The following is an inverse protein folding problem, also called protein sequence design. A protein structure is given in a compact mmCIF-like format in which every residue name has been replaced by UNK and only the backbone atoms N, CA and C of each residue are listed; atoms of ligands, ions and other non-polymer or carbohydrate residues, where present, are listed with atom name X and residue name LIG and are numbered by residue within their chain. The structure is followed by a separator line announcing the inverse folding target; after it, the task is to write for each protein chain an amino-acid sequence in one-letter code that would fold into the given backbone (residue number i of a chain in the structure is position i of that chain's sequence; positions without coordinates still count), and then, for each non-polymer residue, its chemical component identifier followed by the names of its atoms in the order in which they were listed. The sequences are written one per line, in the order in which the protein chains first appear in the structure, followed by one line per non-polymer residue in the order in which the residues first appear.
data_IF_915580876713
#
_entry.id   IF_915580876713
#
_cell.length_a   1.000
_cell.length_b   1.000
_cell.length_c   1.000
_cell.angle_alpha   90.00
_cell.angle_beta   90.00
_cell.angle_gamma   90.00
#
_symmetry.space_group_name_H-M   'P 1'
#
loop_
_entity.id
_entity.type
_entity.pdbx_description
1 polymer ?
#
# COMPACT_ATOMS: atom_id res chain seq x y z
N UNK A 1 14.48 -16.50 -31.47
CA UNK A 1 15.29 -16.06 -32.04
C UNK A 1 14.79 -14.84 -32.93
N UNK A 2 14.57 -13.73 -32.24
CA UNK A 2 13.79 -12.40 -32.86
C UNK A 2 14.87 -11.19 -32.34
N UNK A 3 15.53 -10.81 -33.44
CA UNK A 3 16.51 -9.58 -33.82
C UNK A 3 16.42 -8.22 -33.42
N UNK A 4 16.55 -7.83 -32.78
CA UNK A 4 15.96 -6.32 -32.15
C UNK A 4 16.68 -5.59 -33.64
N UNK A 5 16.05 -5.12 -34.59
CA UNK A 5 16.93 -4.03 -35.67
C UNK A 5 16.65 -2.77 -34.94
N UNK A 6 17.84 -2.03 -34.46
CA UNK A 6 18.26 -0.51 -34.30
C UNK A 6 18.04 0.56 -35.46
N UNK A 7 17.62 1.18 -36.02
CA UNK A 7 17.24 2.08 -36.94
C UNK A 7 18.14 3.43 -36.52
N UNK A 8 19.54 3.45 -36.87
CA UNK A 8 20.02 4.34 -36.77
C UNK A 8 19.53 6.00 -37.69
N UNK A 9 18.79 6.58 -37.43
CA UNK A 9 18.78 7.77 -38.13
C UNK A 9 19.87 8.61 -38.74
N UNK A 10 20.77 8.72 -39.32
CA UNK A 10 21.75 9.33 -40.21
C UNK A 10 20.97 10.30 -40.66
N UNK A 11 21.06 12.25 -40.10
CA UNK A 11 20.48 13.15 -41.00
C UNK A 11 21.66 13.38 -41.96
N UNK A 12 21.80 13.47 -42.76
CA UNK A 12 22.51 13.84 -43.96
C UNK A 12 21.65 15.36 -44.08
N UNK A 13 22.78 16.40 -43.99
CA UNK A 13 22.82 17.29 -44.14
C UNK A 13 23.97 17.97 -45.47
N UNK A 14 22.52 18.10 -46.60
CA UNK A 14 23.10 18.72 -47.69
C UNK A 14 23.89 19.84 -47.58
N UNK A 15 24.80 20.07 -47.76
CA UNK A 15 25.88 21.28 -47.89
C UNK A 15 25.63 22.11 -49.38
N UNK A 16 24.94 23.61 -49.70
CA UNK A 16 25.48 24.43 -50.32
C UNK A 16 26.39 25.17 -50.09
N UNK A 17 27.38 24.76 -51.49
CA UNK A 17 28.52 25.49 -51.41
C UNK A 17 28.21 27.27 -52.02
N UNK A 18 28.91 27.99 -51.03
CA UNK A 18 28.90 29.54 -51.91
C UNK A 18 30.39 30.15 -51.83
N UNK A 19 30.49 30.42 -52.78
CA UNK A 19 31.94 30.70 -53.11
C UNK A 19 32.84 32.29 -52.44
N UNK A 20 33.83 32.31 -51.72
CA UNK A 20 34.87 32.83 -51.28
C UNK A 20 34.68 34.64 -51.56
N UNK A 21 35.18 35.06 -50.61
CA UNK A 21 36.42 35.74 -51.17
C UNK A 21 37.08 36.31 -49.31
N UNK A 22 38.16 36.59 -49.09
CA UNK A 22 39.32 36.43 -48.26
C UNK A 22 39.58 37.75 -47.56
N UNK A 23 39.50 37.67 -46.48
CA UNK A 23 40.25 38.85 -45.43
C UNK A 23 40.57 38.55 -44.41
N UNK A 24 41.83 38.39 -43.75
CA UNK A 24 42.54 38.53 -42.56
C UNK A 24 42.10 38.00 -41.13
N UNK A 25 43.05 37.28 -40.71
CA UNK A 25 43.66 36.59 -39.56
C UNK A 25 43.13 38.08 -38.26
N UNK A 26 42.34 37.40 -37.35
CA UNK A 26 42.91 37.19 -35.87
C UNK A 26 42.84 35.85 -35.60
N UNK A 27 43.50 36.09 -34.45
CA UNK A 27 44.42 35.10 -33.49
C UNK A 27 43.07 34.86 -32.55
N UNK A 28 42.07 33.87 -32.71
CA UNK A 28 41.52 33.54 -31.60
C UNK A 28 41.89 31.79 -30.73
N UNK A 29 42.45 32.45 -29.23
CA UNK A 29 43.09 31.16 -28.69
C UNK A 29 41.98 30.07 -28.69
N UNK A 30 42.92 28.82 -29.20
CA UNK A 30 42.34 27.79 -28.87
C UNK A 30 41.71 27.72 -26.89
N UNK A 31 40.38 27.42 -26.96
CA UNK A 31 39.76 27.14 -25.22
C UNK A 31 39.83 26.16 -25.75
N UNK A 32 40.47 25.32 -24.52
CA UNK A 32 40.52 23.97 -23.96
C UNK A 32 38.83 23.30 -23.94
N UNK A 33 39.00 21.96 -24.82
CA UNK A 33 38.03 21.30 -25.41
C UNK A 33 38.28 20.59 -24.10
N UNK A 34 37.18 20.59 -23.04
CA UNK A 34 36.56 20.27 -21.69
C UNK A 34 35.76 19.09 -22.60
N UNK A 35 36.61 17.89 -22.25
CA UNK A 35 35.60 16.74 -21.94
C UNK A 35 35.08 16.45 -21.65
N UNK A 36 33.81 16.85 -21.48
CA UNK A 36 32.74 15.97 -20.93
C UNK A 36 33.01 14.17 -21.09
N UNK A 37 33.77 13.49 -20.29
CA UNK A 37 33.68 12.47 -19.83
C UNK A 37 32.45 12.37 -19.27
N UNK A 38 30.92 12.32 -19.80
CA UNK A 38 29.87 11.79 -19.08
C UNK A 38 30.16 10.26 -18.65
N UNK A 39 30.34 10.22 -17.38
CA UNK A 39 30.04 8.65 -16.54
C UNK A 39 28.80 8.74 -16.83
N UNK A 40 28.46 8.20 -17.89
CA UNK A 40 27.45 7.66 -18.17
C UNK A 40 27.21 6.32 -17.30
N UNK A 41 27.22 6.01 -15.82
CA UNK A 41 27.22 4.96 -15.53
C UNK A 41 25.71 4.38 -15.70
N UNK A 42 25.98 3.51 -16.30
CA UNK A 42 24.66 2.28 -17.04
C UNK A 42 24.13 2.45 -15.55
N UNK A 43 23.29 2.79 -15.55
CA UNK A 43 22.15 2.69 -14.10
C UNK A 43 21.71 0.77 -14.65
N UNK A 44 22.40 0.20 -13.63
CA UNK A 44 22.51 -0.80 -13.82
C UNK A 44 20.66 -0.81 -13.40
N UNK A 45 20.03 -1.70 -14.46
CA UNK A 45 18.42 -1.82 -14.45
C UNK A 45 18.07 -2.59 -13.22
N UNK A 46 17.07 -2.02 -12.55
CA UNK A 46 16.59 -2.23 -11.15
C UNK A 46 16.38 -3.66 -11.11
N UNK A 47 16.61 -4.24 -10.29
CA UNK A 47 16.36 -5.55 -10.28
C UNK A 47 14.94 -5.51 -9.80
N UNK A 48 14.45 -6.19 -11.02
CA UNK A 48 12.98 -6.33 -11.03
C UNK A 48 12.27 -6.81 -8.69
N UNK A 49 13.11 -7.30 -8.14
CA UNK A 49 12.62 -7.55 -6.86
C UNK A 49 13.00 -6.14 -5.90
N UNK A 50 13.71 -5.26 -6.81
CA UNK A 50 13.76 -4.04 -5.79
C UNK A 50 13.10 -2.93 -6.08
N UNK A 51 12.16 -3.16 -6.74
CA UNK A 51 11.25 -2.24 -7.24
C UNK A 51 9.51 -2.07 -6.56
N UNK A 52 9.11 -3.73 -6.06
CA UNK A 52 8.15 -4.90 -6.05
C UNK A 52 7.83 -4.51 -4.86
N UNK A 53 6.87 -3.95 -3.92
CA UNK A 53 6.56 -3.41 -2.76
C UNK A 53 5.95 -4.65 -2.31
N UNK A 54 6.11 -5.17 -0.64
CA UNK A 54 6.06 -5.92 0.38
C UNK A 54 4.33 -5.90 0.61
N UNK A 55 3.79 -7.10 0.38
CA UNK A 55 2.23 -7.00 0.36
C UNK A 55 2.16 -7.26 1.92
N UNK A 56 1.30 -5.76 2.41
CA UNK A 56 1.03 -5.40 3.80
C UNK A 56 2.14 -4.43 4.18
N UNK A 57 3.34 -4.32 3.34
CA UNK A 57 4.55 -2.88 3.65
C UNK A 57 3.59 -1.66 3.68
N UNK A 58 2.50 -1.36 3.75
CA UNK A 58 1.99 -0.32 3.01
C UNK A 58 0.62 0.05 5.06
N UNK A 59 0.51 -0.91 5.44
CA UNK A 59 -0.33 -1.30 6.51
C UNK A 59 -0.72 -0.54 7.77
N UNK A 60 1.62 -0.38 8.23
CA UNK A 60 1.43 0.70 9.57
C UNK A 60 1.64 1.81 8.93
N UNK A 61 0.86 3.05 9.01
CA UNK A 61 1.48 4.15 8.37
C UNK A 61 0.54 5.42 9.51
N UNK A 62 0.68 5.09 10.95
CA UNK A 62 0.43 5.72 11.84
C UNK A 62 -1.52 5.27 12.19
N UNK A 63 -2.28 5.03 11.22
CA UNK A 63 -3.51 5.21 10.91
C UNK A 63 -4.24 4.20 12.47
N UNK A 64 -3.45 3.28 12.75
CA UNK A 64 -4.42 2.68 14.27
C UNK A 64 -3.53 3.33 15.25
N UNK A 65 -2.61 3.88 15.70
CA UNK A 65 -2.18 4.37 16.81
C UNK A 65 -2.93 6.03 16.93
N UNK A 66 -3.87 6.39 16.30
CA UNK A 66 -4.32 7.87 16.63
C UNK A 66 -5.27 7.44 17.83
N UNK A 67 -5.39 7.69 18.82
CA UNK A 67 -6.72 7.93 19.55
C UNK A 67 -6.89 6.23 20.33
N UNK A 68 -6.41 5.49 21.01
CA UNK A 68 -7.43 4.36 21.28
C UNK A 68 -8.73 5.38 22.05
N UNK A 69 -10.02 4.40 21.12
CA UNK A 69 -11.53 4.69 21.87
C UNK A 69 -11.56 3.55 22.43
N UNK A 70 -12.43 3.60 23.53
CA UNK A 70 -12.68 2.04 23.86
C UNK A 70 -13.96 1.08 22.75
N UNK A 71 -13.36 0.34 22.42
CA UNK A 71 -14.25 -0.52 21.47
C UNK A 71 -14.78 -1.24 22.53
N UNK A 72 -15.94 -2.22 22.01
CA UNK A 72 -16.83 -2.54 22.58
C UNK A 72 -16.33 -4.06 22.06
N UNK A 73 -15.29 -5.18 23.33
CA UNK A 73 -15.19 -5.90 23.08
C UNK A 73 -16.44 -6.65 24.09
N UNK A 74 -17.21 -7.56 23.87
CA UNK A 74 -18.07 -8.40 24.64
C UNK A 74 -17.55 -9.73 25.39
N UNK A 75 -16.35 -10.22 24.94
CA UNK A 75 -15.14 -11.31 25.59
C UNK A 75 -14.66 -10.71 26.68
N UNK A 76 -13.93 -8.86 26.64
CA UNK A 76 -13.50 -8.38 27.35
C UNK A 76 -13.90 -9.35 28.89
N UNK A 77 -12.97 -9.23 29.71
CA UNK A 77 -13.22 -9.80 31.57
C UNK A 77 -12.73 -8.32 32.02
N UNK A 78 -13.54 -7.59 32.53
CA UNK A 78 -13.53 -6.82 33.41
C UNK A 78 -12.12 -7.12 34.60
N UNK A 79 -11.08 -5.75 34.42
CA UNK A 79 -9.96 -5.81 35.08
C UNK A 79 -9.85 -4.96 36.21
N UNK A 80 -9.07 -5.32 37.53
CA UNK A 80 -9.01 -4.49 38.12
C UNK A 80 -8.29 -2.98 37.94
N UNK A 81 -8.80 -1.96 38.23
CA UNK A 81 -8.12 -0.69 37.74
C UNK A 81 -9.27 -0.19 36.92
N UNK A 82 -9.89 -1.14 35.87
CA UNK A 82 -11.00 -0.41 34.75
C UNK A 82 -12.29 0.39 35.52
N UNK A 83 -12.91 0.75 34.92
CA UNK A 83 -13.73 2.36 34.94
C UNK A 83 -15.18 1.56 34.10
N UNK A 84 -16.36 1.40 35.34
CA UNK A 84 -17.44 0.82 35.31
C UNK A 84 -18.50 2.18 35.15
N UNK A 85 -19.06 2.35 33.83
CA UNK A 85 -20.61 3.63 34.32
C UNK A 85 -21.58 2.48 34.24
N UNK A 86 -22.29 2.87 35.54
CA UNK A 86 -23.31 2.31 36.01
C UNK A 86 -24.10 3.25 35.79
N UNK A 87 -25.63 3.22 35.21
CA UNK A 87 -26.63 4.24 35.10
C UNK A 87 -27.99 2.96 35.84
N UNK A 88 -28.73 3.76 36.89
CA UNK A 88 -29.58 3.03 37.29
C UNK A 88 -30.89 4.10 37.60
N UNK A 89 -32.23 3.70 37.17
CA UNK A 89 -33.69 4.55 36.95
C UNK A 89 -34.86 3.66 37.44
N UNK A 90 -35.72 4.49 37.78
CA UNK A 90 -37.00 3.94 38.37
C UNK A 90 -37.05 4.37 39.72
N UNK A 91 -36.79 3.40 40.95
CA UNK A 91 -37.15 3.93 41.99
C UNK A 91 -36.12 4.96 42.83
N UNK A 92 -35.30 5.23 41.76
CA UNK A 92 -34.64 6.02 42.56
C UNK A 92 -33.21 6.25 40.93
N UNK A 93 -32.72 7.30 40.93
CA UNK A 93 -31.97 7.86 39.77
C UNK A 93 -30.55 8.05 40.61
N UNK A 94 -29.61 7.30 39.66
CA UNK A 94 -27.88 7.32 39.67
C UNK A 94 -27.67 6.68 38.57
N UNK A 95 -26.09 7.49 38.36
CA UNK A 95 -25.53 7.95 36.88
C UNK A 95 -24.16 8.02 37.86
N UNK A 96 -22.69 7.23 37.46
CA UNK A 96 -22.19 7.20 38.07
C UNK A 96 -20.59 6.18 37.19
N UNK A 97 -19.49 6.80 37.17
CA UNK A 97 -18.62 5.84 36.78
C UNK A 97 -17.89 5.35 37.82
N UNK A 98 -17.56 4.05 38.12
CA UNK A 98 -16.59 3.06 39.21
C UNK A 98 -15.37 2.78 38.89
N UNK A 99 -14.66 2.80 39.47
CA UNK A 99 -13.18 2.26 39.69
C UNK A 99 -13.32 0.45 39.71
N UNK A 100 -12.38 -0.10 38.99
CA UNK A 100 -12.59 -1.43 40.01
C UNK A 100 -11.90 -1.49 41.25
N UNK A 101 -11.91 -2.01 42.06
CA UNK A 101 -10.51 -1.91 43.34
C UNK A 101 -9.94 -3.06 43.41
N UNK A 102 -9.04 -3.07 44.08
CA UNK A 102 -7.59 -3.95 44.19
C UNK A 102 -8.43 -5.59 44.44
N UNK A 103 -9.39 -5.58 44.61
CA UNK A 103 -10.31 -6.97 45.30
C UNK A 103 -11.15 -7.16 43.98
N UNK A 104 -11.55 -6.40 42.96
CA UNK A 104 -12.45 -7.09 41.84
C UNK A 104 -13.70 -6.41 42.46
N UNK A 105 -13.71 -5.62 43.16
CA UNK A 105 -14.90 -5.21 43.37
C UNK A 105 -15.35 -3.60 42.82
N UNK A 106 -16.58 -2.98 42.35
CA UNK A 106 -16.99 -1.83 42.35
C UNK A 106 -18.30 -1.56 43.34
N UNK A 107 -18.53 -0.13 44.30
CA UNK A 107 -19.03 0.09 45.27
C UNK A 107 -19.84 0.84 44.90
N UNK A 108 -21.32 0.87 44.57
CA UNK A 108 -22.65 1.19 44.20
C UNK A 108 -23.47 2.04 45.24
N UNK A 109 -22.98 3.22 45.52
CA UNK A 109 -24.03 3.81 46.67
C UNK A 109 -25.89 3.05 46.93
N UNK A 110 -25.84 2.68 47.88
CA UNK A 110 -27.38 2.26 47.95
C UNK A 110 -27.61 1.09 47.59
N UNK A 111 -26.70 0.35 47.05
CA UNK A 111 -26.63 -1.24 46.38
C UNK A 111 -25.53 -1.99 47.46
N UNK A 112 -24.74 -1.41 47.26
CA UNK A 112 -23.40 -1.83 48.08
C UNK A 112 -22.06 -2.29 47.25
N UNK A 113 -21.38 -3.76 47.73
CA UNK A 113 -20.59 -3.48 47.10
C UNK A 113 -20.85 -4.85 46.08
N UNK A 114 -20.12 -5.00 44.63
CA UNK A 114 -20.49 -6.10 43.47
C UNK A 114 -18.97 -6.07 43.05
N UNK A 115 -19.20 -7.82 42.97
CA UNK A 115 -17.84 -8.27 42.52
C UNK A 115 -17.77 -8.24 40.85
N UNK A 116 -16.93 -7.57 40.19
CA UNK A 116 -16.91 -7.56 39.10
C UNK A 116 -15.77 -8.01 37.69
N UNK A 117 -14.54 -8.30 38.55
CA UNK A 117 -13.36 -8.62 38.00
C UNK A 117 -13.81 -10.17 37.44
N UNK A 118 -13.25 -10.22 36.08
CA UNK A 118 -13.51 -11.73 35.57
C UNK A 118 -14.70 -11.82 34.91
N UNK A 119 -15.77 -11.09 34.88
CA UNK A 119 -16.77 -10.56 34.18
C UNK A 119 -16.62 -10.38 32.82
N UNK A 120 -17.36 -11.30 31.97
CA UNK A 120 -17.22 -10.70 30.99
C UNK A 120 -17.93 -9.30 30.25
N UNK A 121 -17.30 -8.06 29.39
CA UNK A 121 -18.43 -7.21 29.36
C UNK A 121 -19.97 -7.44 29.11
N UNK A 122 -20.49 -8.59 28.04
CA UNK A 122 -21.67 -8.92 27.65
C UNK A 122 -22.36 -9.14 28.96
N UNK A 123 -21.60 -9.66 30.05
CA UNK A 123 -22.69 -10.52 31.24
C UNK A 123 -22.89 -9.47 32.12
N UNK A 124 -21.87 -8.52 32.19
CA UNK A 124 -21.70 -7.26 33.30
C UNK A 124 -23.26 -7.04 33.53
N UNK A 125 -24.09 -6.23 32.87
CA UNK A 125 -25.36 -5.66 33.16
C UNK A 125 -26.29 -6.57 33.94
N UNK A 126 -26.18 -8.19 33.76
CA UNK A 126 -26.97 -9.45 34.28
C UNK A 126 -26.48 -9.63 35.56
N UNK A 127 -25.38 -9.32 35.91
CA UNK A 127 -24.60 -9.24 37.00
C UNK A 127 -25.03 -8.09 37.97
N UNK A 128 -25.10 -7.06 37.62
CA UNK A 128 -25.27 -5.89 38.07
C UNK A 128 -27.01 -5.88 38.60
N UNK A 129 -27.86 -6.23 37.14
CA UNK A 129 -29.09 -6.56 37.15
C UNK A 129 -29.30 -7.23 38.91
N UNK A 130 -28.99 -8.24 38.81
CA UNK A 130 -29.10 -9.42 39.86
C UNK A 130 -29.05 -9.23 41.17
N UNK A 131 -27.73 -8.43 41.36
CA UNK A 131 -27.89 -7.63 42.54
C UNK A 131 -28.54 -6.33 43.03
N UNK A 132 -28.67 -5.41 42.23
CA UNK A 132 -30.13 -4.53 42.21
C UNK A 132 -31.26 -4.98 42.54
N UNK A 133 -31.66 -5.59 42.26
CA UNK A 133 -33.08 -6.53 42.18
C UNK A 133 -33.05 -7.22 43.82
N UNK A 134 -31.89 -7.70 44.17
CA UNK A 134 -31.98 -8.36 45.56
C UNK A 134 -32.04 -7.62 46.66
N UNK A 135 -32.43 -5.88 46.74
CA UNK A 135 -32.62 -5.17 47.15
C UNK A 135 -33.76 -4.10 46.80
N UNK A 136 -34.31 -3.75 45.56
CA UNK A 136 -35.34 -2.69 45.17
C UNK A 136 -35.53 -3.90 44.13
N UNK A 137 -36.97 -3.76 44.17
CA UNK A 137 -37.90 -4.71 43.50
C UNK A 137 -37.91 -4.70 42.09
N UNK A 138 -38.36 -5.19 41.25
CA UNK A 138 -38.08 -5.43 39.27
C UNK A 138 -38.83 -3.48 39.45
N UNK A 139 -39.03 -2.67 40.06
CA UNK A 139 -39.22 -1.20 39.43
C UNK A 139 -38.11 -0.47 38.86
N UNK A 140 -36.47 -0.91 39.24
CA UNK A 140 -35.68 -0.48 39.06
C UNK A 140 -34.57 -1.17 37.39
N UNK A 141 -34.48 -0.39 36.90
CA UNK A 141 -33.37 -0.63 35.76
C UNK A 141 -31.96 -0.15 35.76
N UNK A 142 -31.03 -1.24 35.27
CA UNK A 142 -30.27 -0.55 35.58
C UNK A 142 -29.48 -1.08 33.74
N UNK A 143 -28.77 -0.19 33.60
CA UNK A 143 -27.44 -0.16 32.22
C UNK A 143 -26.26 -0.39 33.09
N UNK A 144 -25.41 -1.00 32.70
CA UNK A 144 -23.54 -0.75 32.88
C UNK A 144 -22.59 -1.68 31.41
N UNK A 145 -21.44 -0.62 31.41
CA UNK A 145 -20.65 -0.83 30.03
C UNK A 145 -19.45 -0.64 31.05
N UNK A 146 -18.43 -1.49 30.58
CA UNK A 146 -16.58 -0.81 30.89
C UNK A 146 -16.54 0.61 29.85
N UNK A 147 -16.74 1.60 30.86
CA UNK A 147 -16.32 3.06 30.77
C UNK A 147 -14.59 3.40 29.89
N UNK A 148 -14.10 2.67 31.14
CA UNK A 148 -12.52 3.26 31.05
C UNK A 148 -11.93 1.74 31.11
N UNK A 149 -10.47 1.58 30.41
CA UNK A 149 -10.24 0.11 30.25
C UNK A 149 -8.96 0.49 31.12
N UNK A 150 -8.11 -0.32 31.93
CA UNK A 150 -6.47 -0.50 32.55
C UNK A 150 -5.71 -0.09 31.51
N UNK A 151 -4.53 0.17 31.83
CA UNK A 151 -3.65 1.04 31.56
C UNK A 151 -2.45 0.01 31.13
N UNK A 152 -1.88 -0.70 30.54
CA UNK A 152 -0.94 -1.52 30.12
C UNK A 152 0.61 -1.18 29.43
N UNK A 153 1.31 -1.82 29.70
CA UNK A 153 2.38 -1.20 28.98
C UNK A 153 3.04 -2.72 27.67
N UNK A 154 3.09 -2.68 26.76
CA UNK A 154 3.31 -3.58 26.23
C UNK A 154 4.65 -3.74 25.38
N UNK A 155 5.54 -4.77 25.49
CA UNK A 155 6.71 -4.83 24.54
C UNK A 155 6.25 -5.58 23.33
N UNK A 156 7.18 -4.38 22.27
CA UNK A 156 6.85 -4.95 21.04
C UNK A 156 8.43 -4.74 20.79
N UNK A 157 8.74 -6.10 20.12
CA UNK A 157 10.05 -6.22 19.62
C UNK A 157 10.11 -7.60 18.07
N UNK A 158 11.48 -7.95 18.05
CA UNK A 158 11.42 -8.85 16.83
C UNK A 158 11.98 -7.73 15.51
N UNK A 159 11.37 -8.24 14.36
CA UNK A 159 11.58 -7.09 13.40
C UNK A 159 10.36 -6.04 13.22
N UNK A 160 10.45 -5.09 14.37
CA UNK A 160 9.98 -3.75 13.81
C UNK A 160 10.84 -2.71 13.64
N UNK A 161 10.14 -1.69 12.97
CA UNK A 161 10.77 -0.52 12.95
C UNK A 161 11.68 0.05 14.28
N UNK A 162 10.68 0.23 15.21
CA UNK A 162 11.20 0.90 16.40
C UNK A 162 10.58 -0.60 18.01
N UNK A 163 12.09 -1.04 18.26
CA UNK A 163 11.95 -2.15 19.26
C UNK A 163 11.27 -0.96 20.58
N UNK A 164 10.57 -1.41 21.68
CA UNK A 164 10.34 -0.71 22.77
C UNK A 164 9.61 -1.14 23.66
N UNK A 165 9.40 -0.70 24.47
CA UNK A 165 8.06 -0.61 25.58
C UNK A 165 6.91 0.35 25.70
N UNK A 166 5.99 -0.11 25.25
CA UNK A 166 4.80 1.14 24.58
C UNK A 166 3.26 0.86 25.48
N UNK A 167 3.20 2.17 25.54
CA UNK A 167 2.22 2.24 26.88
C UNK A 167 0.87 2.08 25.52
N UNK A 168 -0.17 1.81 26.49
CA UNK A 168 -1.88 1.56 25.70
C UNK A 168 -2.83 0.72 26.90
N UNK A 169 -3.73 0.63 26.09
CA UNK A 169 -4.92 0.43 26.83
C UNK A 169 -5.31 -1.36 26.93
N UNK A 170 -5.68 -1.89 27.95
CA UNK A 170 -5.40 -3.41 27.77
C UNK A 170 -6.66 -3.89 26.87
N UNK A 171 -7.50 -3.14 25.99
CA UNK A 171 -8.03 -3.68 25.08
C UNK A 171 -7.95 -2.93 23.68
N UNK A 172 -6.28 -2.34 23.77
CA UNK A 172 -5.93 -1.85 22.19
C UNK A 172 -5.60 -3.46 21.49
N UNK A 173 -5.47 -3.42 20.38
CA UNK A 173 -5.35 -4.33 19.40
C UNK A 173 -3.79 -4.75 19.27
N UNK A 174 -3.51 -5.48 19.11
CA UNK A 174 -1.66 -5.65 18.40
C UNK A 174 -1.47 -4.64 17.14
N UNK A 175 -2.30 -4.40 16.32
CA UNK A 175 -2.34 -3.21 15.64
C UNK A 175 -1.70 -2.51 16.06
N UNK A 176 -2.49 -1.74 16.62
CA UNK A 176 -2.50 -0.72 17.58
C UNK A 176 -0.91 -0.70 18.31
N UNK A 177 -0.29 -1.60 18.76
CA UNK A 177 1.04 -1.46 19.28
C UNK A 177 1.93 -1.87 18.01
N UNK A 178 1.58 -2.54 17.16
CA UNK A 178 2.90 -2.46 16.45
C UNK A 178 3.17 -0.96 15.48
N UNK A 179 1.75 0.03 15.18
CA UNK A 179 1.62 0.82 14.60
C UNK A 179 2.86 1.84 15.74
N UNK A 180 2.57 2.08 17.15
CA UNK A 180 3.26 3.36 18.00
C UNK A 180 4.76 2.43 17.45
N UNK A 181 5.24 1.23 17.61
CA UNK A 181 6.45 0.58 17.04
C UNK A 181 7.29 0.87 15.48
N UNK A 182 5.88 2.06 14.79
CA UNK A 182 6.31 2.45 13.51
C UNK A 182 6.35 1.44 12.76
N UNK A 183 5.51 0.17 12.68
CA UNK A 183 4.98 -0.73 11.99
C UNK A 183 6.27 -2.08 12.05
N UNK A 184 5.90 -2.80 10.53
CA UNK A 184 6.82 -3.98 10.91
C UNK A 184 8.01 -4.17 9.84
N UNK A 185 8.76 -3.94 10.34
CA UNK A 185 9.90 -3.94 8.81
C UNK A 185 9.82 -4.86 7.50
N UNK A 186 9.57 -4.06 6.55
CA UNK A 186 9.42 -5.07 5.13
C UNK A 186 10.55 -5.54 4.56
N UNK A 187 11.61 -5.23 5.13
CA UNK A 187 12.83 -6.19 4.18
C UNK A 187 12.89 -7.81 5.43
N UNK A 188 13.06 -7.46 6.91
CA UNK A 188 13.41 -8.92 7.79
C UNK A 188 12.07 -9.26 8.28
N UNK A 189 10.88 -8.59 8.32
CA UNK A 189 9.58 -8.89 8.92
C UNK A 189 8.73 -9.53 8.88
N UNK A 190 8.51 -10.97 9.46
CA UNK A 190 6.73 -11.30 8.79
C UNK A 190 5.84 -10.81 9.40
N UNK A 191 4.94 -10.76 7.91
CA UNK A 191 3.39 -9.96 8.91
C UNK A 191 2.32 -11.65 8.75
N UNK A 192 2.75 -12.79 8.55
CA UNK A 192 2.13 -14.16 8.97
C UNK A 192 2.65 -14.69 10.28
N UNK A 193 3.87 -14.48 10.64
CA UNK A 193 4.42 -14.72 12.26
C UNK A 193 4.60 -13.93 13.44
N UNK A 194 3.64 -12.86 13.61
CA UNK A 194 3.46 -11.89 14.77
C UNK A 194 2.56 -13.08 16.24
N UNK A 195 3.52 -13.41 17.27
CA UNK A 195 3.42 -13.60 18.31
C UNK A 195 2.86 -12.79 19.27
N UNK A 196 2.20 -13.64 20.34
CA UNK A 196 2.08 -12.36 21.08
C UNK A 196 2.62 -13.37 22.23
N UNK A 197 3.13 -13.03 23.85
CA UNK A 197 3.91 -13.60 24.59
C UNK A 197 3.21 -13.39 26.23
N UNK A 198 3.14 -13.95 26.77
CA UNK A 198 2.65 -13.69 27.87
C UNK A 198 3.38 -14.62 28.97
N UNK A 199 3.99 -14.43 30.28
CA UNK A 199 5.10 -14.99 31.18
C UNK A 199 5.68 -16.25 30.49
N UNK A 200 6.30 -16.07 29.54
CA UNK A 200 7.29 -16.46 28.25
C UNK A 200 6.58 -17.85 27.91
N UNK A 201 5.10 -17.65 27.68
CA UNK A 201 4.61 -18.55 26.62
C UNK A 201 3.83 -17.91 25.82
N UNK A 202 4.18 -18.67 24.63
CA UNK A 202 3.39 -18.05 23.49
C UNK A 202 1.70 -18.24 23.64
N UNK A 203 0.87 -17.57 23.65
CA UNK A 203 -0.62 -17.44 24.00
C UNK A 203 -1.70 -16.86 22.65
N UNK A 204 -0.65 -16.73 22.14
CA UNK A 204 -2.17 -16.29 20.66
C UNK A 204 -0.39 -16.17 19.09
N UNK A 205 -0.66 -16.23 17.89
CA UNK A 205 -0.12 -16.09 16.98
C UNK A 205 -1.30 -15.20 16.09
N UNK A 206 -0.89 -14.47 15.16
CA UNK A 206 -1.43 -13.49 14.24
C UNK A 206 -0.88 -13.21 12.76
N UNK A 207 -1.76 -14.24 11.84
CA UNK A 207 -1.22 -13.72 10.19
C UNK A 207 -2.11 -12.40 10.32
N UNK A 208 -1.28 -11.12 9.54
CA UNK A 208 -2.06 -10.26 9.11
C UNK A 208 -2.54 -9.98 7.67
N UNK A 209 -1.74 -11.40 6.57
CA UNK A 209 -2.58 -11.44 5.26
C UNK A 209 -4.03 -11.82 6.00
N UNK A 210 -4.58 -12.78 6.94
CA UNK A 210 -6.09 -12.44 6.73
C UNK A 210 -6.91 -11.14 7.38
N UNK A 211 -6.05 -10.15 8.09
CA UNK A 211 -6.39 -8.96 8.59
C UNK A 211 -6.95 -8.03 7.12
N UNK A 212 -5.85 -8.39 6.11
CA UNK A 212 -5.73 -7.17 4.94
C UNK A 212 -6.74 -8.00 3.84
N UNK A 213 -6.96 -9.40 4.11
CA UNK A 213 -7.30 -10.20 2.86
C UNK A 213 -8.65 -9.81 3.51
N UNK A 214 -9.44 -10.14 4.69
CA UNK A 214 -10.40 -10.36 4.96
C UNK A 214 -10.98 -9.74 6.26
N UNK A 215 -10.09 -9.02 6.59
CA UNK A 215 -10.29 -7.92 7.93
C UNK A 215 -10.53 -8.68 9.06
N UNK A 216 -10.29 -10.12 9.30
CA UNK A 216 -10.47 -10.80 10.31
C UNK A 216 -9.25 -10.06 11.32
N UNK A 217 -9.26 -10.30 12.57
CA UNK A 217 -8.34 -10.33 13.67
C UNK A 217 -8.92 -10.71 15.11
N UNK A 218 -8.34 -11.85 15.71
CA UNK A 218 -8.49 -11.86 16.95
C UNK A 218 -8.24 -11.00 17.34
N UNK A 219 -8.98 -10.52 18.60
CA UNK A 219 -9.38 -9.23 19.55
C UNK A 219 -8.55 -10.08 21.01
N UNK A 220 -7.21 -9.70 21.40
CA UNK A 220 -6.73 -10.28 22.64
C UNK A 220 -6.56 -8.74 23.82
N UNK A 221 -7.20 -9.43 25.27
CA UNK A 221 -6.87 -8.43 26.18
C UNK A 221 -5.55 -8.40 26.52
N UNK A 222 -5.12 -7.86 26.63
CA UNK A 222 -3.30 -7.04 26.95
C UNK A 222 -3.50 -6.77 28.73
N UNK A 223 -2.45 -7.80 28.60
CA UNK A 223 -1.75 -7.42 30.74
C UNK A 223 -0.59 -6.49 30.18
N UNK A 224 -0.30 -6.58 31.26
CA UNK A 224 0.82 -5.57 31.76
C UNK A 224 2.15 -6.41 31.62
N UNK A 225 2.87 -6.14 30.83
CA UNK A 225 4.12 -7.05 30.39
C UNK A 225 4.11 -8.07 29.67
N UNK A 226 3.33 -7.71 28.74
CA UNK A 226 3.02 -8.76 27.45
C UNK A 226 4.02 -8.17 26.64
N UNK A 227 4.12 -9.16 25.03
CA UNK A 227 5.11 -9.35 24.39
C UNK A 227 4.67 -9.22 23.07
N UNK A 228 4.78 -8.95 22.09
CA UNK A 228 4.06 -8.65 20.80
C UNK A 228 5.79 -8.75 20.32
N UNK A 229 5.73 -10.25 19.39
CA UNK A 229 7.43 -10.48 18.97
C UNK A 229 6.77 -10.71 17.35
N UNK A 230 7.24 -9.75 16.33
CA UNK A 230 7.60 -10.25 15.12
C UNK A 230 8.30 -10.54 14.77
N UNK A 231 8.01 -12.15 13.95
CA UNK A 231 9.46 -13.02 13.76
C UNK A 231 10.03 -12.72 12.45
N UNK A 232 10.90 -13.36 11.66
CA UNK A 232 11.67 -12.74 10.33
C UNK A 232 11.04 -13.68 9.57
N UNK A 233 10.99 -12.98 8.07
CA UNK A 233 10.53 -13.57 7.21
C UNK A 233 11.37 -14.80 6.48
N UNK A 234 10.43 -16.08 6.67
CA UNK A 234 11.39 -17.19 5.48
C UNK A 234 11.52 -17.28 4.52
N UNK A 235 10.29 -16.77 3.92
CA UNK A 235 9.76 -17.57 2.11
C UNK A 235 8.97 -16.41 1.39
N UNK A 236 9.84 -15.80 0.28
CA UNK A 236 9.13 -14.66 -0.18
C UNK A 236 8.57 -15.61 -2.04
N UNK A 237 7.83 -14.72 -2.34
CA UNK A 237 8.30 -15.04 -3.74
C UNK A 237 7.55 -13.56 -4.17
N UNK A 238 8.07 -13.45 -5.84
CA UNK A 238 7.27 -11.85 -6.44
C UNK A 238 6.69 -12.55 -7.82
N UNK A 239 5.00 -11.58 -7.47
CA UNK A 239 4.08 -11.14 -8.84
C UNK A 239 4.38 -10.21 -9.37
N UNK A 240 4.00 -9.87 -10.38
CA UNK A 240 4.52 -8.78 -11.58
C UNK A 240 3.28 -9.10 -12.56
N UNK A 241 3.20 -8.46 -13.62
CA UNK A 241 2.18 -8.34 -14.50
C UNK A 241 0.80 -8.04 -14.44
N UNK A 242 0.01 -9.04 -15.36
CA UNK A 242 -1.02 -8.60 -15.01
C UNK A 242 -2.43 -8.85 -14.00
N UNK A 243 -1.76 -8.60 -13.11
CA UNK A 243 -2.85 -8.54 -11.50
C UNK A 243 -3.10 -7.59 -10.99
N UNK A 244 -4.39 -7.21 -10.16
CA UNK A 244 -4.26 -6.48 -9.45
C UNK A 244 -3.51 -6.49 -8.33
N UNK A 245 -2.74 -7.19 -7.37
CA UNK A 245 -1.49 -6.95 -6.46
C UNK A 245 -0.09 -7.33 -6.73
N UNK A 246 0.01 -6.79 -7.94
CA UNK A 246 1.60 -6.68 -7.89
C UNK A 246 2.60 -6.58 -7.09
N UNK A 247 3.02 -7.66 -6.16
CA UNK A 247 3.60 -7.65 -4.68
C UNK A 247 4.74 -8.49 -4.88
N UNK A 248 5.39 -8.50 -3.51
CA UNK A 248 5.95 -9.41 -2.87
C UNK A 248 5.39 -10.14 -2.14
N UNK A 249 5.15 -11.08 -2.12
CA UNK A 249 4.13 -11.97 -1.03
C UNK A 249 5.27 -13.00 -0.22
N UNK A 250 4.74 -13.30 1.19
CA UNK A 250 5.43 -14.21 1.86
C UNK A 250 4.41 -15.45 2.45
N UNK A 251 5.70 -16.95 1.65
CA UNK A 251 4.88 -17.93 2.00
C UNK A 251 4.49 -18.75 3.19
N UNK A 252 3.43 -19.28 3.60
CA UNK A 252 3.31 -19.55 4.98
C UNK A 252 3.72 -21.06 5.08
N UNK A 253 4.25 -21.75 3.95
CA UNK A 253 5.35 -22.68 3.69
C UNK A 253 6.15 -22.87 3.34
N UNK A 254 7.41 -23.86 2.77
CA UNK A 254 8.51 -23.81 2.23
C UNK A 254 7.86 -23.87 0.69
N UNK A 255 6.29 -24.49 0.27
CA UNK A 255 5.83 -24.53 -1.14
C UNK A 255 4.49 -24.69 -0.78
N UNK A 256 3.73 -23.92 -1.86
CA UNK A 256 2.75 -23.85 -2.27
C UNK A 256 2.09 -23.71 -3.72
N UNK A 257 0.69 -24.16 -3.74
CA UNK A 257 -0.29 -24.23 -4.94
C UNK A 257 -0.03 -22.84 -6.02
N UNK A 258 0.11 -22.93 -7.19
CA UNK A 258 -0.06 -21.27 -7.90
C UNK A 258 -1.45 -21.11 -7.28
N UNK A 259 -2.35 -21.86 -7.47
CA UNK A 259 -3.88 -21.64 -7.00
C UNK A 259 -3.80 -20.14 -6.01
N UNK A 260 -2.98 -20.81 -4.91
CA UNK A 260 -3.02 -19.93 -3.55
C UNK A 260 -2.68 -18.88 -3.82
N UNK A 261 -1.80 -18.46 -4.51
CA UNK A 261 -0.68 -17.28 -4.82
C UNK A 261 -1.93 -16.26 -6.07
N UNK A 262 -2.45 -17.19 -6.96
CA UNK A 262 -3.40 -16.14 -8.13
C UNK A 262 -4.60 -15.73 -7.16
N UNK A 263 -4.67 -16.58 -6.12
CA UNK A 263 -5.76 -16.08 -4.78
C UNK A 263 -6.02 -14.53 -4.59
N UNK A 264 -4.54 -14.57 -3.61
CA UNK A 264 -3.61 -13.01 -3.31
C UNK A 264 -3.68 -12.51 -4.32
N UNK A 265 -2.75 -12.61 -5.22
CA UNK A 265 -2.68 -11.94 -6.67
C UNK A 265 -3.58 -11.35 -7.50
N UNK A 266 -4.78 -11.97 -8.02
CA UNK A 266 -5.91 -11.57 -8.18
C UNK A 266 -5.35 -11.00 -9.79
N UNK A 267 -5.52 -12.17 -10.28
CA UNK A 267 -4.74 -12.13 -12.12
C UNK A 267 -6.26 -10.76 -12.24
N UNK A 268 -6.09 -10.15 -13.58
CA UNK A 268 -6.76 -9.67 -14.50
C UNK A 268 -7.93 -10.37 -15.36
N UNK A 269 -9.08 -9.92 -15.26
CA UNK A 269 -9.82 -11.01 -16.61
C UNK A 269 -9.25 -11.22 -18.05
N UNK A 270 -7.60 -10.17 -18.44
CA UNK A 270 -7.14 -10.24 -19.43
C UNK A 270 -6.07 -11.21 -19.66
N UNK A 271 -5.56 -11.64 -18.25
CA UNK A 271 -4.58 -12.64 -18.27
C UNK A 271 -4.64 -13.97 -18.85
N UNK A 272 -4.18 -14.23 -19.40
CA UNK A 272 -4.23 -15.64 -20.07
C UNK A 272 -2.65 -16.67 -19.93
N UNK A 273 -1.64 -16.30 -19.80
CA UNK A 273 -0.34 -17.01 -18.75
C UNK A 273 0.10 -16.75 -17.98
N UNK A 274 1.14 -17.48 -17.38
CA UNK A 274 1.93 -17.17 -15.92
C UNK A 274 3.07 -17.54 -16.63
N UNK A 275 4.45 -17.28 -16.56
CA UNK A 275 5.66 -17.64 -16.25
C UNK A 275 6.13 -17.39 -14.78
N UNK A 276 6.77 -18.48 -14.64
CA UNK A 276 7.21 -18.56 -13.53
C UNK A 276 9.47 -18.17 -13.56
N UNK A 277 9.85 -17.76 -12.89
CA UNK A 277 10.94 -17.81 -13.61
C UNK A 277 11.54 -18.12 -12.01
N UNK A 278 12.69 -19.11 -11.70
CA UNK A 278 12.97 -20.38 -10.76
C UNK A 278 14.64 -20.11 -11.11
N UNK A 279 15.47 -19.94 -9.71
CA UNK A 279 16.73 -20.21 -9.62
C UNK A 279 17.32 -21.57 -9.29
N UNK A 280 17.96 -22.61 -9.99
CA UNK A 280 17.95 -23.48 -9.17
C UNK A 280 19.49 -23.12 -8.51
N UNK A 281 20.00 -24.17 -7.43
CA UNK A 281 20.71 -24.60 -6.76
C UNK A 281 22.41 -24.55 -7.47
N UNK A 282 22.32 -24.78 -8.82
CA UNK A 282 23.56 -24.59 -9.53
C UNK A 282 23.57 -22.92 -9.98
N UNK A 283 22.98 -21.90 -9.49
CA UNK A 283 22.95 -20.83 -10.13
C UNK A 283 22.44 -20.84 -11.35
N UNK A 284 21.63 -21.77 -12.06
CA UNK A 284 20.83 -21.51 -13.50
C UNK A 284 19.46 -21.13 -13.38
N UNK A 285 19.37 -20.23 -14.40
CA UNK A 285 17.95 -19.81 -13.85
C UNK A 285 16.90 -20.31 -15.02
N UNK A 286 15.89 -20.74 -14.64
CA UNK A 286 14.78 -21.52 -15.65
C UNK A 286 13.74 -21.15 -15.61
N UNK A 287 12.96 -21.10 -16.61
CA UNK A 287 11.81 -20.33 -17.20
C UNK A 287 10.70 -21.10 -17.55
N UNK A 288 9.34 -21.28 -16.75
CA UNK A 288 8.26 -21.77 -16.65
C UNK A 288 7.46 -21.49 -17.37
N UNK A 289 6.49 -21.51 -18.08
CA UNK A 289 5.34 -20.91 -18.76
C UNK A 289 4.14 -21.83 -18.98
N UNK A 290 3.26 -22.02 -18.53
CA UNK A 290 1.53 -22.73 -18.60
C UNK A 290 0.34 -21.33 -18.92
N UNK A 291 -0.35 -21.96 -19.26
CA UNK A 291 -1.74 -21.47 -19.74
C UNK A 291 -2.08 -20.73 -18.14
N UNK A 292 -2.58 -20.16 -17.68
CA UNK A 292 -3.29 -19.84 -16.34
C UNK A 292 -4.36 -20.63 -15.53
N UNK A 293 -5.37 -21.26 -16.57
CA UNK A 293 -6.02 -22.37 -16.07
C UNK A 293 -5.52 -23.58 -16.21
N UNK A 294 -4.20 -23.85 -16.72
CA UNK A 294 -4.16 -24.96 -16.50
C UNK A 294 -2.78 -25.10 -15.47
N UNK A 295 -2.49 -24.47 -14.76
CA UNK A 295 -1.13 -23.79 -13.51
C UNK A 295 -1.74 -23.92 -12.71
N UNK A 296 -3.00 -24.13 -12.16
CA UNK A 296 -3.37 -24.53 -10.32
C UNK A 296 -2.63 -25.29 -9.68
N UNK A 297 -2.07 -26.14 -10.05
CA UNK A 297 -1.55 -27.20 -9.18
C UNK A 297 0.11 -27.24 -9.26
N UNK A 298 0.64 -26.72 -10.25
CA UNK A 298 2.05 -25.87 -9.92
C UNK A 298 2.58 -25.46 -8.85
N UNK A 299 3.39 -25.98 -8.46
CA UNK A 299 4.35 -25.73 -7.37
C UNK A 299 5.12 -24.41 -6.91
N UNK A 300 4.96 -23.67 -6.09
CA UNK A 300 5.84 -21.88 -6.12
C UNK A 300 6.90 -22.50 -4.73
N UNK A 301 7.71 -22.21 -4.92
CA UNK A 301 9.20 -21.99 -4.27
C UNK A 301 9.45 -20.75 -3.66
N UNK A 302 9.85 -20.94 -2.80
CA UNK A 302 10.84 -19.20 -1.84
C UNK A 302 11.99 -18.70 -3.31
N UNK A 303 11.99 -17.54 -3.25
CA UNK A 303 12.46 -17.09 -4.54
C UNK A 303 11.85 -16.95 -5.75
N UNK A 304 10.84 -17.68 -5.97
CA UNK A 304 10.08 -17.42 -7.57
C UNK A 304 9.83 -16.59 -7.56
N UNK A 305 10.18 -15.86 -8.85
CA UNK A 305 9.53 -14.80 -9.64
C UNK A 305 8.51 -15.05 -10.74
N UNK A 306 7.29 -14.80 -11.05
CA UNK A 306 5.73 -15.29 -11.01
C UNK A 306 5.46 -14.09 -11.91
N UNK A 307 5.30 -13.88 -13.20
CA UNK A 307 5.16 -13.37 -14.33
C UNK A 307 3.63 -13.43 -15.06
N UNK A 308 2.77 -12.53 -14.56
CA UNK A 308 0.99 -12.99 -15.20
C UNK A 308 1.10 -12.04 -16.36
N UNK A 309 0.81 -12.22 -17.26
CA UNK A 309 0.60 -11.78 -18.65
C UNK A 309 -0.88 -12.28 -19.73
N UNK A 310 -1.27 -11.43 -20.69
CA UNK A 310 -1.83 -11.61 -21.57
C UNK A 310 -1.01 -12.22 -23.46
N UNK A 311 -1.49 -13.26 -23.48
CA UNK A 311 -1.12 -13.18 -24.59
C UNK A 311 -1.23 -12.59 -25.86
N UNK A 312 -2.64 -12.69 -25.81
CA UNK A 312 -3.69 -11.40 -26.05
C UNK A 312 -3.40 -10.55 -26.74
N UNK A 313 -2.16 -10.19 -27.78
CA UNK A 313 -2.16 -8.78 -28.41
C UNK A 313 -3.09 -7.94 -28.57
N UNK A 314 -4.10 -7.17 -28.00
CA UNK A 314 -4.95 -6.37 -28.03
C UNK A 314 -4.79 -5.44 -29.22
N UNK A 315 -4.86 -6.14 -30.57
CA UNK A 315 -4.62 -5.25 -31.45
C UNK A 315 -5.52 -4.19 -31.98
N UNK A 316 -6.44 -4.09 -30.88
CA UNK A 316 -7.63 -2.61 -30.61
C UNK A 316 -7.23 -1.23 -30.02
N UNK A 317 -7.20 -0.58 -30.25
CA UNK A 317 -7.57 0.83 -30.01
C UNK A 317 -9.44 1.27 -29.29
N UNK A 318 -8.86 2.41 -27.84
CA UNK A 318 -10.37 2.88 -27.74
C UNK A 318 -10.19 4.26 -28.54
N UNK A 319 -10.87 4.57 -29.46
CA UNK A 319 -10.88 6.04 -29.54
C UNK A 319 -12.48 6.51 -29.73
N UNK A 320 -12.50 7.86 -29.04
CA UNK A 320 -13.23 8.95 -28.28
C UNK A 320 -13.27 9.95 -29.22
N UNK A 321 -14.25 9.84 -29.97
CA UNK A 321 -14.99 11.22 -30.75
C UNK A 321 -15.59 12.41 -30.30
N UNK A 322 -15.29 13.31 -30.50
CA UNK A 322 -15.87 14.60 -29.82
C UNK A 322 -15.81 15.49 -30.85
N UNK A 323 -16.95 16.13 -31.04
CA UNK A 323 -17.16 17.43 -31.90
C UNK A 323 -18.31 17.17 -32.74
N UNK A 324 -18.72 17.79 -33.51
CA UNK A 324 -20.36 17.77 -34.36
C UNK A 324 -20.43 16.00 -35.58
N UNK A 325 -20.88 15.38 -34.64
CA UNK A 325 -21.12 13.90 -35.69
C UNK A 325 -22.42 13.42 -34.99
N UNK A 326 -22.63 12.64 -35.99
CA UNK A 326 -23.84 11.24 -35.79
C UNK A 326 -23.12 9.82 -35.39
N UNK A 327 -23.85 9.20 -34.27
CA UNK A 327 -23.14 7.72 -34.11
C UNK A 327 -22.58 7.61 -32.79
N UNK A 328 -21.42 6.61 -32.34
CA UNK A 328 -20.94 6.38 -31.76
C UNK A 328 -19.81 7.58 -31.01
N UNK A 329 -19.66 7.73 -29.70
CA UNK A 329 -18.51 8.52 -29.49
C UNK A 329 -17.39 8.14 -28.83
N UNK A 330 -17.58 6.37 -28.72
CA UNK A 330 -16.55 5.47 -28.66
C UNK A 330 -16.44 4.59 -29.87
N UNK A 331 -15.67 4.25 -30.21
CA UNK A 331 -14.96 3.19 -31.40
C UNK A 331 -14.20 2.34 -31.17
N UNK A 332 -14.23 1.15 -31.39
CA UNK A 332 -12.72 0.12 -31.25
C UNK A 332 -12.30 0.00 -32.28
N UNK A 333 -11.08 0.27 -32.37
CA UNK A 333 -10.72 0.04 -33.61
C UNK A 333 -9.12 -0.68 -34.01
N UNK A 334 -8.75 -1.33 -34.60
CA UNK A 334 -7.45 -1.64 -34.80
C UNK A 334 -6.17 -0.93 -34.95
N UNK A 335 -5.22 -1.09 -34.16
CA UNK A 335 -3.74 -0.46 -34.10
C UNK A 335 -3.71 0.33 -35.49
N UNK A 336 -3.36 -0.59 -36.44
CA UNK A 336 -3.10 -0.30 -37.60
C UNK A 336 -4.02 0.77 -38.70
N UNK A 337 -5.06 1.14 -37.93
CA UNK A 337 -5.56 2.04 -38.59
C UNK A 337 -5.31 3.13 -38.68
N UNK A 338 -4.74 3.82 -40.31
CA UNK A 338 -4.41 5.10 -40.34
C UNK A 338 -5.89 6.13 -39.93
N UNK A 339 -5.33 7.36 -39.82
CA UNK A 339 -6.64 8.48 -39.65
C UNK A 339 -7.48 8.69 -40.96
N UNK A 340 -6.97 8.29 -41.94
CA UNK A 340 -7.04 8.81 -43.37
C UNK A 340 -8.43 7.48 -44.19
N UNK A 341 -8.51 6.08 -42.93
CA UNK A 341 -9.42 5.19 -43.30
C UNK A 341 -10.41 5.35 -41.83
N UNK A 342 -9.76 5.49 -40.92
CA UNK A 342 -11.03 6.05 -39.65
C UNK A 342 -12.20 7.35 -40.19
N UNK A 343 -11.63 8.21 -40.71
CA UNK A 343 -12.47 9.39 -40.88
C UNK A 343 -13.56 8.80 -41.78
N UNK A 344 -13.67 7.88 -42.49
CA UNK A 344 -14.79 7.86 -43.44
C UNK A 344 -16.07 6.71 -43.36
N UNK A 345 -15.21 6.23 -42.14
CA UNK A 345 -15.98 5.07 -41.43
C UNK A 345 -17.40 6.17 -40.18
N UNK A 346 -16.60 7.63 -40.14
CA UNK A 346 -17.82 8.29 -39.08
C UNK A 346 -18.48 8.39 -40.21
N UNK A 347 -20.20 8.94 -39.41
CA UNK A 347 -21.33 9.71 -39.82
C UNK A 347 -21.25 10.92 -39.33
N UNK A 348 -21.28 11.89 -40.31
CA UNK A 348 -20.80 13.22 -40.32
C UNK A 348 -22.08 13.89 -40.57
N UNK A 349 -22.17 14.96 -39.91
CA UNK A 349 -23.60 15.76 -40.08
C UNK A 349 -23.24 17.25 -41.30
N UNK A 350 -24.16 17.80 -41.43
CA UNK A 350 -24.08 19.22 -42.57
C UNK A 350 -23.12 19.97 -41.79
N UNK A 351 -23.03 20.05 -40.70
CA UNK A 351 -22.11 21.04 -39.60
C UNK A 351 -21.13 20.51 -39.25
N UNK A 352 -20.23 19.53 -39.74
CA UNK A 352 -19.05 18.98 -39.44
C UNK A 352 -17.83 19.29 -40.28
N UNK A 353 -16.90 19.93 -40.03
CA UNK A 353 -16.09 20.89 -40.50
C UNK A 353 -14.27 19.67 -40.47
N UNK A 354 -14.40 18.80 -41.54
CA UNK A 354 -13.61 18.08 -41.63
C UNK A 354 -12.26 18.62 -42.05
N UNK A 355 -11.75 20.19 -42.29
CA UNK A 355 -10.89 20.54 -42.14
C UNK A 355 -10.25 20.63 -40.67
N UNK A 356 -10.87 20.68 -39.63
CA UNK A 356 -10.75 21.16 -38.14
C UNK A 356 -10.49 19.59 -37.95
N UNK A 357 -10.04 18.76 -38.22
CA UNK A 357 -9.60 17.29 -37.46
C UNK A 357 -8.55 17.79 -36.81
N UNK A 358 -8.69 17.02 -35.56
CA UNK A 358 -7.67 17.07 -34.73
C UNK A 358 -7.54 15.77 -34.10
N UNK A 359 -6.15 15.13 -33.49
CA UNK A 359 -5.82 14.18 -33.30
C UNK A 359 -5.26 14.20 -31.72
N UNK A 360 -5.24 13.97 -30.42
CA UNK A 360 -5.47 13.91 -29.71
C UNK A 360 -4.48 12.62 -28.70
N UNK A 361 -3.60 12.19 -28.80
CA UNK A 361 -2.86 11.37 -27.55
C UNK A 361 -2.35 11.28 -26.43
N UNK A 362 -2.84 10.96 -25.56
CA UNK A 362 -3.35 10.74 -24.09
C UNK A 362 -1.57 10.10 -24.16
N UNK A 363 -0.96 9.36 -24.08
CA UNK A 363 0.08 8.72 -23.56
C UNK A 363 1.38 10.12 -24.59
N UNK A 364 0.93 10.49 -25.86
CA UNK A 364 2.02 11.77 -26.09
C UNK A 364 1.92 12.89 -24.76
N UNK A 365 1.32 13.64 -24.32
CA UNK A 365 0.60 14.38 -24.01
C UNK A 365 0.84 14.29 -22.46
N UNK A 366 0.86 13.32 -22.16
CA UNK A 366 1.38 12.63 -20.39
C UNK A 366 3.21 13.26 -20.70
N UNK A 367 3.92 12.31 -22.00
CA UNK A 367 5.13 12.37 -21.84
C UNK A 367 5.75 13.96 -22.36
N UNK A 368 4.62 14.51 -22.63
CA UNK A 368 4.99 16.21 -23.22
C UNK A 368 5.38 16.97 -22.01
N UNK A 369 4.14 16.28 -20.92
CA UNK A 369 3.91 17.03 -19.64
C UNK A 369 5.09 16.65 -18.47
N UNK A 370 5.85 15.34 -18.48
CA UNK A 370 6.70 15.36 -17.95
C UNK A 370 7.89 15.65 -18.17
N UNK A 371 8.34 15.98 -20.01
CA UNK A 371 8.88 16.89 -20.27
C UNK A 371 9.39 18.16 -19.85
N UNK A 372 8.12 18.61 -20.18
CA UNK A 372 7.97 20.34 -19.90
C UNK A 372 7.65 20.49 -17.98
N UNK A 373 8.19 19.75 -17.38
CA UNK A 373 8.13 19.97 -15.75
C UNK A 373 9.82 19.21 -15.58
N UNK A 374 10.49 18.51 -16.33
CA UNK A 374 11.65 18.24 -16.20
C UNK A 374 12.64 19.78 -16.81
N UNK A 375 12.03 20.14 -18.05
CA UNK A 375 12.80 21.09 -18.48
C UNK A 375 12.38 22.56 -17.65
N UNK A 376 11.14 22.63 -16.89
CA UNK A 376 11.12 23.72 -15.83
C UNK A 376 12.10 23.66 -14.50
N UNK A 377 12.05 22.33 -14.04
CA UNK A 377 13.13 22.52 -13.20
C UNK A 377 14.30 22.46 -13.28
N UNK A 378 15.03 22.18 -14.42
CA UNK A 378 16.16 22.35 -15.05
C UNK A 378 16.52 24.08 -14.79
N UNK A 379 15.25 25.04 -15.56
CA UNK A 379 15.31 26.58 -15.65
C UNK A 379 15.14 26.56 -14.20
N UNK A 380 14.43 25.99 -13.54
CA UNK A 380 14.65 26.76 -11.72
C UNK A 380 15.89 26.61 -11.03
N UNK A 381 16.34 25.33 -11.24
CA UNK A 381 18.02 25.16 -10.57
C UNK A 381 18.48 25.96 -11.28
N UNK A 382 19.34 26.22 -13.08
CA UNK A 382 19.78 26.95 -13.15
C UNK A 382 19.48 28.71 -13.03
N UNK A 383 18.09 29.35 -12.74
CA UNK A 383 18.05 30.41 -11.80
C UNK A 383 18.55 30.55 -11.05
N UNK A 384 18.62 29.46 -9.83
CA UNK A 384 18.58 29.46 -8.66
C UNK A 384 20.75 29.59 -8.90
N UNK A 385 21.33 28.73 -9.31
CA UNK A 385 22.62 28.45 -9.26
C UNK A 385 23.16 29.43 -9.83
N UNK A 386 22.67 30.36 -10.92
CA UNK A 386 23.67 31.35 -11.82
C UNK A 386 23.76 32.77 -10.68
N UNK A 387 25.07 32.81 -10.25
CA UNK A 387 25.29 34.46 -9.60
C UNK A 387 25.02 35.23 -10.46
N UNK A 388 24.28 36.19 -9.91
CA UNK A 388 23.65 37.40 -11.18
C UNK A 388 24.79 38.37 -10.86
N UNK A 389 25.53 38.95 -11.73
CA UNK A 389 26.74 39.90 -12.21
C UNK A 389 26.15 41.17 -11.99
N UNK A 390 25.20 41.68 -12.01
CA UNK A 390 24.42 43.17 -12.08
C UNK A 390 23.06 42.92 -11.31
N UNK A 391 23.22 44.41 -10.89
CA UNK A 391 21.41 44.46 -9.97
C UNK A 391 20.48 44.28 -11.09
N UNK A 392 20.40 44.57 -11.82
CA UNK A 392 19.42 44.59 -12.62
C UNK A 392 19.03 42.91 -12.91
N UNK A 393 20.33 42.34 -13.23
CA UNK A 393 19.87 40.41 -13.50
C UNK A 393 19.19 39.74 -11.95
N UNK A 394 19.73 40.65 -11.02
CA UNK A 394 19.10 40.24 -9.61
C UNK A 394 17.53 40.37 -9.58
N UNK A 395 17.16 41.17 -10.43
CA UNK A 395 15.94 42.15 -10.09
C UNK A 395 14.93 40.99 -11.43
N UNK A 396 14.96 40.73 -11.83
CA UNK A 396 14.83 39.78 -13.54
C UNK A 396 14.70 38.73 -12.83
N UNK A 397 15.54 38.08 -11.93
CA UNK A 397 15.17 36.80 -11.40
C UNK A 397 13.80 36.65 -10.64
N UNK A 398 13.66 37.29 -9.53
CA UNK A 398 12.46 37.08 -8.65
C UNK A 398 11.43 37.89 -9.15
N UNK A 399 11.00 37.85 -10.49
CA UNK A 399 9.83 38.17 -11.25
C UNK A 399 9.31 37.43 -12.09
#
# INVERSE_FOLDING_TARGET
MNTIKIWILVLLVAGTIVKSAPAQSAEVSVGEVVTLESDLQLDQEPRLSDTVPVFGGNLFKGQFSHKSQPHFNPNYKVAIGDTISVRIWGAFELELDVPVDSQGNIFIPKVGTVAVAGIANSSLIEVLKAKVHRKYNHQVFVYANVAGYQPVSVFVTGNVNRPGLYPGMSSDSALQFIDKAKGINPQYGSFRQVEIVRNNKKIMELDLYDFISNGEIDLLQFHNGDAIVVGDVQYRFTVTGDVKRPFMFELPQTVVKLSAVMDLALPKATATNVTITRWKTDNQKILLTYALDESREVLITAGDVIDVFSDHTDNLNTVTITGEHQGLHTLLINKDITLGNLVPQLKLTSLSDMTAVQLFRKSVAEKQKQLLLASLKELETLVLTTSSVTKDEALMRNQ
#
